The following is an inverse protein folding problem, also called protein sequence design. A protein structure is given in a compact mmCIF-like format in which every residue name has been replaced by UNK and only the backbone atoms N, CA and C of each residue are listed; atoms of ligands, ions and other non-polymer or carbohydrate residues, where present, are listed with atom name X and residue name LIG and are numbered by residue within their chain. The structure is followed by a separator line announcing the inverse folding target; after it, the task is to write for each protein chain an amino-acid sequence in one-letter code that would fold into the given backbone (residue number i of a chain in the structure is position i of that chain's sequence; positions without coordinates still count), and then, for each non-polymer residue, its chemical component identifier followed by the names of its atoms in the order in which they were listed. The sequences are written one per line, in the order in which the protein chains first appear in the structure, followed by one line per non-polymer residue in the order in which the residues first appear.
data_IF_962337848064
#
_entry.id   IF_962337848064
#
_cell.length_a   1.000
_cell.length_b   1.000
_cell.length_c   1.000
_cell.angle_alpha   90.00
_cell.angle_beta   90.00
_cell.angle_gamma   90.00
#
_symmetry.space_group_name_H-M   'P 1'
#
loop_
_entity.id
_entity.type
_entity.pdbx_description
1 polymer ?
#
# COMPACT_ATOMS: atom_id res chain seq x y z
N UNK A 1 9.87 -12.88 9.00
CA UNK A 1 9.73 -11.84 7.89
C UNK A 1 11.15 -11.57 8.15
N UNK A 2 11.47 -11.43 7.10
CA UNK A 2 12.59 -10.85 6.06
C UNK A 2 12.65 -8.98 6.16
N UNK A 3 13.24 -8.67 7.04
CA UNK A 3 13.32 -7.18 7.54
C UNK A 3 14.39 -6.26 6.44
N UNK A 4 13.78 -6.34 4.89
CA UNK A 4 14.50 -4.63 4.34
C UNK A 4 13.62 -3.82 3.65
N UNK A 5 12.63 -4.15 3.72
CA UNK A 5 11.45 -3.12 3.04
C UNK A 5 11.22 -1.92 3.53
N UNK A 6 12.02 -0.44 3.75
CA UNK A 6 10.92 0.10 3.92
C UNK A 6 9.70 0.98 3.14
N UNK A 7 9.00 1.52 4.30
CA UNK A 7 7.57 1.81 3.90
C UNK A 7 7.24 2.83 3.99
N UNK A 8 7.82 3.75 4.81
CA UNK A 8 7.55 5.14 5.48
C UNK A 8 8.66 5.74 6.18
N UNK A 9 9.15 6.98 5.88
CA UNK A 9 9.66 7.58 6.50
C UNK A 9 9.73 8.76 7.56
N UNK A 10 10.13 8.83 8.76
CA UNK A 10 9.81 9.99 9.69
C UNK A 10 9.96 11.20 9.64
N UNK A 11 10.42 11.40 8.28
CA UNK A 11 10.80 13.06 7.24
C UNK A 11 9.68 13.91 7.41
N UNK A 12 9.01 14.65 8.08
CA UNK A 12 7.82 15.10 8.07
C UNK A 12 8.00 17.00 7.37
N UNK A 13 8.15 16.74 5.96
CA UNK A 13 8.39 18.56 5.69
C UNK A 13 7.94 18.58 4.32
N UNK A 14 7.27 19.45 3.98
CA UNK A 14 6.38 19.49 2.92
C UNK A 14 7.66 20.35 1.10
N UNK A 15 8.41 19.91 1.31
CA UNK A 15 9.16 20.01 0.07
C UNK A 15 9.30 18.75 -1.14
N UNK A 16 9.23 18.93 -2.23
CA UNK A 16 9.17 18.02 -3.23
C UNK A 16 9.72 17.67 -3.18
N UNK A 17 9.81 15.89 -3.43
CA UNK A 17 10.50 14.33 -3.53
C UNK A 17 11.76 14.15 -2.85
N UNK A 18 11.98 14.30 -1.82
CA UNK A 18 12.73 13.69 -0.94
C UNK A 18 12.15 14.46 0.64
N UNK A 19 12.07 13.46 1.41
CA UNK A 19 11.17 13.62 3.30
C UNK A 19 13.00 14.18 3.68
N UNK A 20 12.57 15.50 3.80
CA UNK A 20 13.55 16.26 4.84
C UNK A 20 13.50 15.84 6.08
N UNK A 21 14.58 15.00 6.99
CA UNK A 21 14.16 14.67 8.82
C UNK A 21 13.92 15.83 9.08
N UNK A 22 13.12 16.14 10.80
CA UNK A 22 13.57 17.44 11.17
C UNK A 22 14.40 17.35 11.52
N UNK A 23 15.66 18.63 11.29
CA UNK A 23 16.58 18.72 11.86
C UNK A 23 16.35 19.06 13.15
N UNK A 24 15.56 19.92 13.58
CA UNK A 24 15.30 20.27 15.08
C UNK A 24 14.04 20.10 15.42
N UNK A 25 13.47 19.35 14.57
CA UNK A 25 11.53 18.82 15.36
C UNK A 25 10.60 19.03 14.80
N UNK A 26 9.65 19.03 15.46
CA UNK A 26 8.23 19.48 14.10
C UNK A 26 7.00 19.27 15.30
N UNK A 27 5.84 19.86 14.89
CA UNK A 27 4.83 20.80 15.82
C UNK A 27 3.71 19.34 15.13
N UNK A 28 3.01 18.58 16.08
CA UNK A 28 1.61 18.10 15.89
C UNK A 28 0.71 18.42 16.61
N UNK A 29 -0.17 18.08 16.02
CA UNK A 29 -1.66 18.56 16.81
C UNK A 29 -2.53 17.55 17.20
N UNK A 30 -3.15 16.80 17.98
CA UNK A 30 -4.17 15.87 18.03
C UNK A 30 -5.74 16.10 17.44
N UNK A 31 -6.41 15.36 17.68
CA UNK A 31 -7.99 15.82 17.01
C UNK A 31 -8.30 16.54 17.60
N UNK A 32 -8.34 17.21 18.93
CA UNK A 32 -8.77 17.95 19.64
C UNK A 32 -7.91 19.54 20.04
N UNK A 33 -7.78 19.68 18.74
CA UNK A 33 -6.59 20.56 18.48
C UNK A 33 -5.39 21.05 19.85
N UNK A 34 -4.96 20.06 20.50
CA UNK A 34 -3.68 20.11 21.60
C UNK A 34 -2.84 20.20 20.64
N UNK A 35 -1.53 21.28 20.54
CA UNK A 35 -0.50 21.32 20.38
C UNK A 35 0.20 20.69 21.00
N UNK A 36 1.67 20.08 20.18
CA UNK A 36 2.40 19.43 21.15
C UNK A 36 3.75 19.55 20.11
N UNK A 37 5.09 19.84 20.21
CA UNK A 37 6.18 20.32 19.78
C UNK A 37 7.50 19.53 20.42
N UNK A 38 7.50 18.81 19.07
CA UNK A 38 8.20 17.09 19.16
C UNK A 38 9.91 18.15 19.14
N UNK A 39 10.67 17.92 19.52
CA UNK A 39 12.33 18.25 19.60
C UNK A 39 13.29 16.66 19.30
N UNK A 40 13.93 16.64 18.49
CA UNK A 40 15.28 15.77 18.27
C UNK A 40 16.40 16.08 19.46
N UNK A 41 16.42 15.41 20.19
CA UNK A 41 18.06 16.12 21.00
C UNK A 41 18.93 14.50 20.94
N UNK A 42 20.13 15.19 20.38
CA UNK A 42 21.43 14.00 19.96
C UNK A 42 22.42 14.99 20.14
N UNK A 43 23.37 13.41 21.17
CA UNK A 43 24.68 14.19 21.82
C UNK A 43 25.17 13.15 21.57
N UNK A 44 26.69 12.64 22.26
CA UNK A 44 27.25 11.57 22.23
C UNK A 44 27.17 10.27 22.87
N UNK A 45 26.29 10.37 23.93
CA UNK A 45 26.09 9.35 24.32
C UNK A 45 24.07 8.58 23.85
N UNK A 46 23.38 9.58 23.05
CA UNK A 46 21.73 9.34 22.91
C UNK A 46 21.28 10.05 21.85
N UNK A 47 20.33 9.41 20.97
CA UNK A 47 19.57 10.20 20.60
C UNK A 47 18.03 9.87 20.57
N UNK A 48 17.42 11.23 21.08
CA UNK A 48 16.25 10.67 21.29
C UNK A 48 14.80 11.59 20.68
N UNK A 49 13.69 11.77 20.62
CA UNK A 49 13.02 12.12 20.62
C UNK A 49 12.50 12.79 22.31
N UNK A 50 11.93 14.18 21.96
CA UNK A 50 11.13 14.61 23.02
C UNK A 50 10.28 15.18 22.74
N UNK A 51 8.66 15.82 23.52
CA UNK A 51 7.75 16.71 23.39
C UNK A 51 7.70 17.40 24.61
N UNK A 52 6.97 18.42 23.85
CA UNK A 52 6.68 20.15 24.98
C UNK A 52 5.51 20.51 24.65
N UNK A 53 4.19 20.60 25.64
CA UNK A 53 3.22 20.91 25.77
C UNK A 53 2.49 21.90 26.48
N UNK A 54 1.90 22.94 25.92
CA UNK A 54 1.22 24.52 26.93
C UNK A 54 1.23 22.92 28.45
N UNK A 55 0.99 24.08 29.47
CA UNK A 55 0.79 23.79 30.80
C UNK A 55 -0.63 23.24 31.15
N UNK A 56 -1.84 23.64 29.85
CA UNK A 56 -3.12 23.43 30.11
C UNK A 56 -3.57 22.99 29.63
N UNK A 57 -2.68 21.59 28.91
CA UNK A 57 -2.60 20.45 27.99
C UNK A 57 -2.46 19.68 29.05
N UNK A 58 -3.92 18.52 29.85
CA UNK A 58 -3.87 17.48 30.56
C UNK A 58 -3.82 15.91 29.71
N UNK A 59 -3.78 16.14 28.75
CA UNK A 59 -3.44 15.00 27.62
C UNK A 59 -2.30 14.79 26.99
N UNK A 60 -1.43 13.62 27.21
CA UNK A 60 -0.30 12.96 27.04
C UNK A 60 -0.38 13.16 25.16
N UNK A 61 0.58 13.02 24.38
CA UNK A 61 0.58 13.23 22.97
C UNK A 61 1.02 11.56 23.09
N UNK A 62 0.09 10.13 22.39
CA UNK A 62 0.50 9.25 22.30
C UNK A 62 0.54 8.76 21.03
N UNK A 63 1.47 8.63 20.47
CA UNK A 63 1.79 8.45 19.20
C UNK A 63 1.79 6.47 19.28
N UNK A 64 0.92 6.12 18.35
CA UNK A 64 0.67 4.58 17.60
C UNK A 64 1.16 4.94 16.77
N UNK A 65 2.21 3.34 16.35
CA UNK A 65 1.62 2.32 14.73
C UNK A 65 0.75 1.25 15.25
N UNK A 66 0.17 1.35 14.43
CA UNK A 66 -0.68 0.02 13.80
C UNK A 66 -0.42 -0.88 13.30
N UNK A 67 -0.95 -2.31 13.37
CA UNK A 67 -0.47 -3.46 13.41
C UNK A 67 -0.65 -3.20 11.26
N UNK A 68 -1.22 -2.28 10.63
CA UNK A 68 -1.17 -2.14 9.18
C UNK A 68 -0.16 -1.17 8.88
N UNK A 69 0.81 -0.50 10.01
CA UNK A 69 1.66 0.73 9.77
C UNK A 69 1.16 1.65 10.19
N UNK A 70 0.13 2.61 10.01
CA UNK A 70 -0.33 3.70 10.45
C UNK A 70 0.08 4.01 11.95
N UNK A 71 0.35 5.39 11.42
CA UNK A 71 0.98 6.32 12.56
C UNK A 71 -0.07 7.76 12.51
N UNK A 72 -0.41 7.47 13.96
CA UNK A 72 -1.47 8.09 15.07
C UNK A 72 -0.88 9.29 15.80
N UNK A 73 -1.62 10.35 16.40
CA UNK A 73 -1.59 10.57 17.61
C UNK A 73 -2.41 10.88 18.08
N UNK A 74 -2.83 9.92 19.13
CA UNK A 74 -4.26 10.22 20.14
C UNK A 74 -4.83 9.49 18.92
N UNK A 75 -6.20 9.79 18.45
CA UNK A 75 -6.86 9.17 17.82
C UNK A 75 -6.39 9.93 16.25
N UNK A 76 -5.72 10.95 15.68
CA UNK A 76 -5.54 11.71 14.59
C UNK A 76 -4.62 10.37 14.06
N UNK A 77 -4.99 10.16 12.76
CA UNK A 77 -4.05 10.17 11.69
C UNK A 77 -3.09 11.10 10.85
N UNK A 78 -1.76 10.59 11.07
CA UNK A 78 -0.74 11.57 10.52
C UNK A 78 -0.12 10.67 9.40
N UNK A 79 0.27 9.49 9.37
CA UNK A 79 0.76 8.83 8.21
C UNK A 79 -0.10 7.40 7.85
N UNK A 80 -0.87 7.51 6.50
CA UNK A 80 -1.25 6.18 5.92
C UNK A 80 -0.88 5.86 4.44
N UNK A 81 0.15 5.20 4.02
CA UNK A 81 0.70 4.65 2.90
C UNK A 81 -0.70 3.91 1.91
N UNK A 82 -1.25 4.43 0.94
CA UNK A 82 -2.20 3.66 0.52
C UNK A 82 -1.05 2.22 -0.04
N UNK A 83 -1.70 1.08 -0.09
CA UNK A 83 -0.69 0.32 -0.76
C UNK A 83 -1.04 -0.70 -1.88
N UNK A 84 -0.47 -0.98 -2.72
CA UNK A 84 0.91 -0.50 -3.15
C UNK A 84 0.97 1.41 -3.17
N UNK A 85 1.94 1.86 -2.74
CA UNK A 85 1.86 3.26 -2.68
C UNK A 85 2.87 3.25 -4.36
N UNK A 86 1.64 3.22 -5.28
CA UNK A 86 2.35 3.75 -7.10
C UNK A 86 2.90 5.47 -7.11
N UNK A 87 1.78 5.90 -6.22
CA UNK A 87 1.56 7.66 -6.26
C UNK A 87 2.84 8.30 -4.93
N UNK A 88 3.36 9.66 -5.04
CA UNK A 88 4.26 9.86 -4.30
C UNK A 88 3.46 11.02 -3.37
N UNK A 89 2.37 11.00 -3.22
CA UNK A 89 1.30 11.89 -2.91
C UNK A 89 1.32 11.53 -1.44
N UNK A 90 1.51 10.38 -1.12
CA UNK A 90 1.41 9.76 0.12
C UNK A 90 2.57 10.41 1.47
N UNK A 91 2.17 11.61 1.78
CA UNK A 91 3.14 12.55 2.64
C UNK A 91 3.62 11.52 3.57
N UNK A 92 4.99 11.16 3.70
CA UNK A 92 5.99 10.42 4.79
C UNK A 92 6.14 9.11 4.03
N UNK A 93 5.39 8.54 3.03
CA UNK A 93 5.45 7.45 2.05
C UNK A 93 6.52 7.09 1.65
N UNK A 94 7.35 5.50 1.49
CA UNK A 94 8.67 5.76 0.26
C UNK A 94 7.76 4.96 -0.79
N UNK A 95 8.31 5.39 -2.36
CA UNK A 95 7.80 4.93 -2.97
C UNK A 95 8.41 3.40 -3.36
N UNK A 96 7.39 2.40 -3.00
CA UNK A 96 7.99 1.11 -3.69
C UNK A 96 8.34 0.85 -4.98
N UNK A 97 9.79 0.49 -4.81
CA UNK A 97 10.75 0.11 -5.95
C UNK A 97 9.97 -1.44 -6.69
N UNK A 98 9.56 -1.11 -7.74
CA UNK A 98 9.06 -2.53 -8.40
C UNK A 98 9.93 -2.70 -9.14
N UNK A 99 9.86 -4.58 -9.48
CA UNK A 99 11.04 -5.04 -10.26
C UNK A 99 10.65 -4.58 -11.83
N UNK A 100 11.81 -4.85 -13.05
CA UNK A 100 11.67 -4.38 -14.20
C UNK A 100 10.27 -4.99 -14.88
N UNK A 101 10.06 -6.09 -14.33
CA UNK A 101 8.78 -6.86 -14.94
C UNK A 101 7.19 -6.29 -14.66
N UNK A 102 7.40 -4.70 -13.79
CA UNK A 102 6.37 -4.55 -13.12
C UNK A 102 5.63 -3.45 -13.95
N UNK A 103 4.66 -2.73 -13.81
CA UNK A 103 4.59 -0.71 -14.25
C UNK A 103 3.70 -0.46 -13.14
N UNK A 104 3.94 0.83 -12.82
CA UNK A 104 3.27 1.79 -11.64
C UNK A 104 1.45 1.46 -12.19
N UNK A 105 1.41 1.53 -13.28
CA UNK A 105 -0.29 1.70 -13.61
C UNK A 105 -0.53 0.09 -13.87
N UNK A 106 -1.01 -0.37 -12.49
CA UNK A 106 -1.38 -1.97 -11.84
C UNK A 106 -2.70 -1.33 -10.73
N UNK A 107 -3.85 -1.96 -10.30
CA UNK A 107 -4.60 -1.92 -10.03
C UNK A 107 -5.13 -3.57 -9.11
N UNK A 108 -5.73 -3.64 -8.39
CA UNK A 108 -6.17 -5.49 -8.01
C UNK A 108 -7.70 -5.12 -8.44
N UNK A 109 -8.25 -6.44 -8.92
CA UNK A 109 -10.09 -6.16 -8.72
C UNK A 109 -10.04 -7.41 -8.31
N UNK A 110 -10.61 -7.17 -7.39
CA UNK A 110 -11.61 -7.96 -6.43
C UNK A 110 -12.77 -8.64 -7.08
N UNK A 111 -13.04 -10.32 -7.09
CA UNK A 111 -13.72 -11.22 -7.52
C UNK A 111 -14.01 -12.23 -6.44
N UNK A 112 -15.55 -12.49 -6.55
CA UNK A 112 -15.63 -13.70 -5.67
C UNK A 112 -15.66 -14.92 -6.67
N UNK A 113 -15.33 -16.04 -6.20
CA UNK A 113 -15.48 -17.19 -7.12
C UNK A 113 -13.92 -17.79 -6.44
N UNK A 114 -13.98 -18.82 -7.00
CA UNK A 114 -12.93 -20.08 -6.82
C UNK A 114 -11.84 -20.38 -8.53
N UNK A 115 -10.80 -20.80 -8.30
CA UNK A 115 -10.18 -21.45 -9.42
C UNK A 115 -10.21 -22.74 -9.42
N UNK A 116 -10.09 -22.88 -10.83
CA UNK A 116 -10.86 -24.75 -11.00
C UNK A 116 -9.52 -25.40 -11.89
N UNK A 117 -9.22 -26.38 -11.29
CA UNK A 117 -7.93 -27.18 -11.90
C UNK A 117 -6.87 -26.31 -11.81
N UNK A 118 -6.66 -25.85 -10.56
CA UNK A 118 -5.10 -25.29 -10.49
C UNK A 118 -5.10 -25.31 -8.91
N UNK A 119 -3.74 -25.31 -8.11
CA UNK A 119 -3.33 -25.07 -7.06
C UNK A 119 -2.25 -23.74 -7.06
N UNK A 120 -3.04 -22.72 -6.28
CA UNK A 120 -2.09 -21.50 -5.96
C UNK A 120 -0.77 -21.82 -4.81
N UNK A 121 0.37 -21.10 -5.06
CA UNK A 121 1.04 -21.19 -3.80
C UNK A 121 1.39 -20.38 -2.88
N UNK A 122 0.81 -21.11 -1.55
CA UNK A 122 0.99 -20.42 -0.60
C UNK A 122 2.41 -20.19 0.12
N UNK A 123 2.34 -18.94 0.71
CA UNK A 123 3.73 -18.23 1.40
C UNK A 123 3.44 -18.19 2.39
N UNK A 124 4.29 -18.62 3.24
CA UNK A 124 4.67 -19.00 4.55
C UNK A 124 3.45 -19.38 5.05
N UNK A 125 2.71 -20.55 5.32
CA UNK A 125 1.70 -20.64 5.56
C UNK A 125 1.37 -20.52 7.07
N UNK A 126 1.95 -20.36 7.60
CA UNK A 126 2.13 -20.41 9.71
C UNK A 126 1.90 -18.87 9.71
N UNK A 127 2.38 -17.94 8.73
CA UNK A 127 2.35 -16.51 9.15
C UNK A 127 0.96 -16.17 9.03
N UNK A 128 0.79 -15.02 9.89
CA UNK A 128 -0.35 -14.38 9.35
C UNK A 128 -0.79 -13.10 8.64
N UNK A 129 -0.20 -13.14 7.53
CA UNK A 129 0.19 -12.22 6.06
C UNK A 129 -1.35 -11.62 6.15
N UNK A 130 -1.15 -9.82 6.32
CA UNK A 130 -2.30 -8.86 5.91
C UNK A 130 -2.39 -9.08 4.29
N UNK A 131 -3.82 -8.31 4.33
CA UNK A 131 -3.73 -8.37 2.14
C UNK A 131 -3.06 -7.13 1.74
N UNK A 132 -2.12 -6.39 2.07
CA UNK A 132 -0.83 -5.18 2.22
C UNK A 132 0.24 -6.26 1.86
N UNK A 133 0.48 -6.97 2.79
CA UNK A 133 1.49 -8.23 2.68
C UNK A 133 0.87 -9.18 1.34
N UNK A 134 0.56 -9.62 1.06
CA UNK A 134 -0.37 -10.15 -0.42
C UNK A 134 -0.57 -9.18 -1.70
N UNK A 135 -0.95 -8.26 -1.65
CA UNK A 135 -0.50 -7.32 -2.70
C UNK A 135 1.19 -6.90 -2.82
N UNK A 136 1.91 -7.02 -1.75
CA UNK A 136 3.26 -6.62 -1.31
C UNK A 136 4.15 -8.18 -1.96
N UNK A 137 4.31 -9.04 -2.06
CA UNK A 137 4.13 -10.11 -2.66
C UNK A 137 3.86 -10.46 -3.97
N UNK A 138 2.94 -10.17 -4.65
CA UNK A 138 1.88 -10.59 -5.60
C UNK A 138 3.07 -9.39 -6.80
N UNK A 139 3.44 -8.00 -5.99
CA UNK A 139 4.39 -7.08 -6.97
C UNK A 139 6.00 -7.68 -6.93
N UNK A 140 5.90 -8.39 -6.28
CA UNK A 140 7.24 -8.75 -6.21
C UNK A 140 7.53 -10.04 -7.29
N UNK A 141 6.72 -10.87 -7.28
CA UNK A 141 6.49 -12.15 -8.24
C UNK A 141 6.44 -11.69 -9.61
N UNK A 142 7.11 -11.45 -10.51
CA UNK A 142 6.85 -11.07 -12.04
C UNK A 142 5.31 -11.96 -12.58
N UNK A 143 5.94 -13.39 -12.23
CA UNK A 143 4.80 -14.09 -12.83
C UNK A 143 3.24 -13.83 -12.40
N UNK A 144 2.91 -13.20 -11.16
CA UNK A 144 1.75 -13.16 -10.09
C UNK A 144 0.59 -12.57 -10.91
N UNK A 145 -0.35 -12.97 -11.05
CA UNK A 145 -1.78 -12.81 -12.11
C UNK A 145 -3.01 -12.87 -11.00
N UNK A 146 -3.26 -13.39 -9.55
CA UNK A 146 -3.66 -12.88 -8.14
C UNK A 146 -3.53 -13.63 -6.84
N UNK A 147 -4.00 -12.76 -6.11
CA UNK A 147 -3.83 -13.93 -4.89
C UNK A 147 -5.50 -13.73 -3.88
N UNK A 148 -5.38 -14.73 -2.91
CA UNK A 148 -6.53 -14.67 -2.05
C UNK A 148 -5.86 -14.61 -0.95
N UNK A 149 -6.26 -14.47 0.26
CA UNK A 149 -6.62 -14.97 1.96
C UNK A 149 -6.21 -16.26 1.84
N UNK A 150 -5.19 -17.22 2.57
CA UNK A 150 -5.44 -18.68 2.65
C UNK A 150 -6.07 -19.02 3.80
N UNK A 151 -6.64 -17.88 4.63
CA UNK A 151 -7.05 -18.18 5.86
C UNK A 151 -8.42 -17.69 5.84
N UNK A 152 -9.39 -18.25 6.88
CA UNK A 152 -10.82 -17.96 6.72
C UNK A 152 -10.84 -16.29 7.16
N UNK A 153 -10.12 -15.95 8.52
CA UNK A 153 -9.98 -14.67 8.90
C UNK A 153 -9.34 -13.59 8.77
N UNK A 154 -8.49 -14.09 6.89
CA UNK A 154 -8.29 -13.05 6.21
C UNK A 154 -7.29 -12.75 6.07
N UNK A 155 -6.22 -13.46 7.05
CA UNK A 155 -4.66 -13.67 6.88
C UNK A 155 -4.32 -14.50 6.09
N UNK A 156 -3.03 -14.72 5.77
CA UNK A 156 -2.00 -15.57 4.68
C UNK A 156 -2.63 -15.07 3.50
N UNK A 157 -1.53 -15.91 2.63
CA UNK A 157 -1.17 -15.63 1.25
C UNK A 157 -1.20 -16.78 -0.22
N UNK A 158 -2.47 -16.91 -0.68
CA UNK A 158 -2.32 -18.37 -1.89
C UNK A 158 -1.78 -17.13 -2.77
N UNK A 159 -1.07 -17.38 -4.09
CA UNK A 159 -0.70 -16.76 -4.80
C UNK A 159 -0.96 -17.44 -6.18
N UNK A 160 -1.49 -16.94 -7.54
CA UNK A 160 -1.32 -17.47 -9.01
C UNK A 160 -0.19 -16.85 -9.45
N UNK A 161 0.34 -17.71 -10.35
CA UNK A 161 1.34 -17.38 -11.65
C UNK A 161 1.16 -17.42 -12.96
N UNK A 162 -0.03 -18.50 -12.86
CA UNK A 162 -0.69 -18.56 -14.16
C UNK A 162 -2.01 -18.38 -14.22
N UNK A 163 -3.06 -17.50 -15.37
CA UNK A 163 -4.21 -17.37 -14.91
C UNK A 163 -5.34 -19.09 -15.44
N UNK A 164 -5.93 -19.34 -14.26
CA UNK A 164 -6.72 -20.57 -14.31
C UNK A 164 -7.99 -19.89 -14.95
N UNK A 165 -8.96 -21.58 -15.12
CA UNK A 165 -10.41 -21.08 -15.03
C UNK A 165 -10.70 -20.37 -13.93
N UNK A 166 -11.68 -19.25 -13.85
CA UNK A 166 -12.02 -18.73 -12.63
C UNK A 166 -13.58 -18.54 -12.69
N UNK A 167 -14.77 -19.62 -11.90
CA UNK A 167 -15.86 -19.40 -11.59
C UNK A 167 -15.72 -18.37 -10.26
N UNK A 168 -17.46 -17.80 -10.74
CA UNK A 168 -17.75 -16.67 -9.73
C UNK A 168 -18.77 -17.42 -9.02
N UNK A 169 -18.93 -17.16 -7.90
CA UNK A 169 -19.85 -17.54 -7.06
C UNK A 169 -20.21 -17.08 -5.75
N UNK A 170 -21.84 -16.81 -5.42
CA UNK A 170 -22.27 -15.87 -4.51
C UNK A 170 -21.60 -16.71 -3.18
N UNK A 171 -21.07 -16.07 -2.18
CA UNK A 171 -21.12 -15.93 -0.91
C UNK A 171 -19.11 -17.33 -1.17
N UNK A 172 -18.31 -17.06 -2.01
CA UNK A 172 -17.36 -17.67 -2.16
C UNK A 172 -16.62 -16.87 -1.57
N UNK A 173 -15.07 -16.57 -1.34
CA UNK A 173 -13.79 -16.09 -0.92
C UNK A 173 -13.71 -14.89 -2.19
N UNK A 174 -13.01 -13.91 -1.62
CA UNK A 174 -12.79 -12.92 -2.61
C UNK A 174 -10.94 -13.09 -2.72
N UNK A 175 -10.60 -13.04 -4.34
CA UNK A 175 -9.94 -13.28 -5.38
C UNK A 175 -9.39 -11.92 -5.79
N UNK A 176 -7.95 -11.60 -5.59
CA UNK A 176 -7.83 -10.12 -6.22
C UNK A 176 -6.75 -10.32 -7.64
N UNK A 177 -7.30 -10.13 -8.45
CA UNK A 177 -6.67 -10.20 -9.91
C UNK A 177 -5.74 -9.15 -9.69
N UNK A 178 -4.56 -8.81 -11.08
CA UNK A 178 -3.85 -7.97 -10.91
C UNK A 178 -4.26 -7.76 -12.13
N UNK A 179 -4.40 -6.75 -12.72
CA UNK A 179 -5.14 -5.42 -13.90
C UNK A 179 -3.82 -4.66 -13.83
N UNK A 180 -3.64 -4.05 -15.66
CA UNK A 180 -3.22 -2.66 -15.28
C UNK A 180 -3.71 -2.19 -16.20
N UNK A 181 -3.71 -0.99 -15.79
CA UNK A 181 -4.69 0.28 -16.30
C UNK A 181 -4.29 0.41 -17.82
N UNK A 182 -5.40 0.31 -18.34
CA UNK A 182 -5.49 0.73 -19.95
C UNK A 182 -5.23 -0.67 -20.73
N UNK A 183 -4.98 -1.61 -20.16
CA UNK A 183 -4.99 -2.83 -20.76
C UNK A 183 -6.53 -3.67 -21.33
N UNK A 184 -7.04 -2.71 -20.35
CA UNK A 184 -8.85 -3.10 -21.09
C UNK A 184 -9.05 -2.37 -22.35
N UNK A 185 -8.59 -1.23 -22.65
CA UNK A 185 -8.38 -0.31 -23.55
C UNK A 185 -7.62 -0.96 -24.95
N UNK A 186 -6.51 -0.88 -24.55
CA UNK A 186 -5.21 -1.99 -25.31
C UNK A 186 -6.01 -2.54 -26.17
N UNK A 187 -6.61 -3.68 -25.16
CA UNK A 187 -7.35 -5.25 -25.64
C UNK A 187 -8.33 -4.37 -26.81
N UNK A 188 -9.58 -3.78 -26.00
CA UNK A 188 -10.48 -3.55 -27.07
C UNK A 188 -9.88 -2.72 -28.45
N UNK A 189 -9.01 -1.81 -28.16
CA UNK A 189 -8.60 -1.04 -29.63
C UNK A 189 -8.10 -1.77 -30.49
N UNK A 190 -7.42 -3.58 -30.13
CA UNK A 190 -6.56 -4.40 -30.82
C UNK A 190 -8.28 -5.19 -31.23
N UNK A 191 -8.67 -5.53 -30.97
CA UNK A 191 -10.15 -6.13 -30.91
C UNK A 191 -10.85 -5.79 -32.51
N UNK A 192 -10.87 -4.33 -31.92
CA UNK A 192 -11.69 -3.31 -32.81
C UNK A 192 -11.10 -3.16 -34.14
N UNK A 193 -9.46 -3.16 -34.60
CA UNK A 193 -8.79 -3.21 -35.41
C UNK A 193 -8.58 -4.07 -36.23
N UNK A 194 -8.50 -5.64 -35.72
CA UNK A 194 -8.86 -6.41 -36.17
C UNK A 194 -10.39 -7.24 -36.92
N UNK A 195 -11.46 -6.38 -36.03
CA UNK A 195 -12.87 -6.17 -37.10
C UNK A 195 -12.59 -5.48 -37.69
N UNK A 196 -11.83 -4.91 -38.30
CA UNK A 196 -12.13 -3.56 -39.82
C UNK A 196 -12.35 -2.11 -39.31
N UNK A 197 -13.44 -1.80 -37.85
CA UNK A 197 -13.06 -0.97 -37.15
C UNK A 197 -12.30 0.43 -37.31
N UNK A 198 -12.44 1.50 -38.38
CA UNK A 198 -11.61 2.74 -38.09
C UNK A 198 -11.71 3.32 -36.78
N UNK A 199 -11.23 3.80 -35.81
CA UNK A 199 -11.38 4.41 -35.29
C UNK A 199 -11.03 6.12 -35.22
N UNK A 200 -12.09 6.15 -35.00
CA UNK A 200 -12.78 7.73 -35.67
C UNK A 200 -11.78 8.53 -33.96
N UNK A 201 -11.02 9.85 -34.87
CA UNK A 201 -10.27 10.49 -33.71
C UNK A 201 -11.54 10.88 -32.49
N UNK A 202 -11.45 11.27 -31.22
CA UNK A 202 -11.65 11.96 -30.70
C UNK A 202 -11.27 13.54 -30.75
N UNK A 203 -12.01 14.38 -31.31
CA UNK A 203 -11.88 15.59 -31.29
C UNK A 203 -11.81 16.32 -29.53
N UNK A 204 -10.99 16.46 -29.44
CA UNK A 204 -11.02 17.71 -27.52
C UNK A 204 -11.66 18.44 -27.95
N UNK A 205 -12.65 19.08 -27.05
CA UNK A 205 -13.03 20.30 -26.94
C UNK A 205 -12.83 20.90 -25.73
#
# INVERSE_FOLDING_TARGET
MQHEDEYWTGGFSQDEGYQHKPINGFTLQDQRGSSYAFSKISNENETYFNYSANKDIKTFPRLRIDYLGKLCVGERLLVQCSFPSLASDDQGCVKKKLPECRSHDITFAERSGYFVDTDGYEFHADDNLTHVDCVDKCLTICSCVAFEPSKEDGTGCKVWTTMPKFETALNAPKVYFLEYKGERKRKQNMLIQELGGNAIPSTKS
#
